data_IF_116954959020
#
_entry.id   IF_116954959020
#
_cell.length_a   1.000
_cell.length_b   1.000
_cell.length_c   1.000
_cell.angle_alpha   90.00
_cell.angle_beta   90.00
_cell.angle_gamma   90.00
#
_symmetry.space_group_name_H-M   'P 1'
#
loop_
_entity.id
_entity.type
_entity.pdbx_description
1 polymer ?
#
# COMPACT_ATOMS: atom_id res chain seq x y z
N UNK A 1 -11.65 -16.37 -0.36
CA UNK A 1 -11.01 -17.61 -1.00
C UNK A 1 -11.33 -18.01 -2.63
N UNK A 2 -11.66 -16.73 -3.34
CA UNK A 2 -11.78 -16.99 -5.32
C UNK A 2 -10.45 -16.93 -6.01
N UNK A 3 -9.55 -16.18 -5.75
CA UNK A 3 -8.85 -16.16 -6.17
C UNK A 3 -7.70 -16.96 -6.14
N UNK A 4 -7.15 -17.47 -5.71
CA UNK A 4 -7.02 -18.96 -5.05
C UNK A 4 -7.50 -20.12 -5.58
N UNK A 5 -8.52 -20.33 -5.83
CA UNK A 5 -9.45 -21.12 -6.66
C UNK A 5 -9.69 -20.89 -8.24
N UNK A 6 -8.69 -20.21 -8.83
CA UNK A 6 -9.18 -19.92 -10.13
C UNK A 6 -10.18 -18.93 -10.87
N UNK A 7 -11.27 -18.89 -9.77
CA UNK A 7 -12.31 -18.48 -10.37
C UNK A 7 -12.98 -17.09 -10.32
N UNK A 8 -11.85 -16.15 -10.21
CA UNK A 8 -12.02 -14.96 -10.47
C UNK A 8 -10.23 -14.64 -10.49
N UNK A 9 -10.50 -13.00 -11.42
CA UNK A 9 -8.93 -12.31 -11.07
C UNK A 9 -9.32 -10.79 -9.92
N UNK A 10 -8.62 -10.53 -9.29
CA UNK A 10 -8.23 -8.94 -8.28
C UNK A 10 -7.58 -8.02 -8.54
N UNK A 11 -7.74 -7.32 -8.45
CA UNK A 11 -6.68 -5.96 -8.37
C UNK A 11 -5.96 -5.23 -7.09
N UNK A 12 -5.04 -5.69 -6.49
CA UNK A 12 -4.92 -5.56 -5.27
C UNK A 12 -3.49 -4.63 -4.90
N UNK A 13 -3.42 -4.08 -4.27
CA UNK A 13 -1.66 -3.64 -3.88
C UNK A 13 -0.62 -4.77 -3.41
N UNK A 14 0.76 -4.78 -3.65
CA UNK A 14 1.30 -5.69 -4.46
C UNK A 14 1.68 -6.61 -2.61
N UNK A 15 1.99 -5.24 -1.76
CA UNK A 15 1.67 -5.30 -0.54
C UNK A 15 0.97 -6.23 0.08
N UNK A 16 -0.38 -6.07 0.07
CA UNK A 16 -1.42 -7.06 0.59
C UNK A 16 -1.56 -8.31 0.21
N UNK A 17 -1.02 -8.82 -1.21
CA UNK A 17 -0.99 -10.57 -1.45
C UNK A 17 0.56 -10.64 -1.55
N UNK A 18 1.78 -10.19 -0.98
CA UNK A 18 3.21 -10.22 -0.88
C UNK A 18 3.28 -11.92 0.18
N UNK A 19 2.25 -12.10 0.92
CA UNK A 19 1.77 -13.33 1.54
C UNK A 19 1.77 -14.48 1.13
N UNK A 20 0.54 -13.85 -0.11
CA UNK A 20 0.08 -15.39 -0.70
C UNK A 20 1.39 -15.23 -1.54
N UNK A 21 1.82 -14.78 -2.61
CA UNK A 21 2.74 -14.77 -3.27
C UNK A 21 3.98 -15.26 -3.09
N UNK A 22 4.72 -15.21 -1.69
CA UNK A 22 5.73 -15.92 -0.99
C UNK A 22 5.27 -17.99 -0.89
N UNK A 23 4.08 -17.92 -0.83
CA UNK A 23 3.65 -19.42 -0.53
C UNK A 23 2.57 -19.76 -1.61
N UNK A 24 3.35 -19.13 -3.11
CA UNK A 24 2.72 -19.43 -4.66
C UNK A 24 1.23 -19.71 -4.75
N UNK A 25 0.68 -19.25 -4.02
CA UNK A 25 -0.82 -19.75 -3.94
C UNK A 25 -1.47 -18.86 -5.64
N UNK A 26 -1.24 -17.85 -5.76
CA UNK A 26 -1.89 -16.74 -6.52
C UNK A 26 -0.12 -16.44 -7.35
N UNK A 27 -0.70 -16.04 -8.73
CA UNK A 27 0.47 -15.28 -9.82
C UNK A 27 -0.11 -13.67 -9.77
N UNK A 28 1.55 -12.61 -9.60
CA UNK A 28 0.78 -11.44 -9.70
C UNK A 28 1.70 -10.94 -11.05
N UNK A 29 0.64 -10.49 -11.50
CA UNK A 29 1.23 -9.75 -13.14
C UNK A 29 0.89 -8.26 -13.12
N UNK A 30 1.83 -6.96 -13.56
CA UNK A 30 1.31 -6.18 -13.93
C UNK A 30 -0.12 -6.01 -14.45
N UNK A 31 -0.71 -4.69 -13.77
CA UNK A 31 -1.96 -4.22 -14.55
C UNK A 31 -1.76 -3.54 -16.19
N UNK A 32 -0.82 -2.81 -16.52
CA UNK A 32 -0.33 -2.55 -17.56
C UNK A 32 1.29 -1.94 -17.49
N UNK A 33 1.54 -1.76 -18.76
CA UNK A 33 2.98 -1.97 -19.36
C UNK A 33 3.75 -1.29 -18.31
N UNK A 34 3.66 -0.38 -17.59
CA UNK A 34 4.53 0.53 -16.84
C UNK A 34 4.08 0.17 -15.10
N UNK A 35 3.03 -0.30 -14.97
CA UNK A 35 2.73 -0.75 -13.83
C UNK A 35 1.75 0.40 -13.53
N UNK A 36 0.94 -0.12 -11.95
CA UNK A 36 0.08 0.74 -11.45
C UNK A 36 0.46 1.34 -10.08
N UNK A 37 1.00 2.27 -10.16
CA UNK A 37 1.15 2.91 -8.71
C UNK A 37 -0.07 3.52 -8.13
N UNK A 38 0.05 3.33 -6.56
CA UNK A 38 -1.20 4.53 -5.98
C UNK A 38 -0.90 5.54 -5.09
N UNK A 39 -1.02 6.69 -5.30
CA UNK A 39 -0.71 7.65 -4.38
C UNK A 39 -1.48 7.28 -3.23
N UNK A 40 -0.67 7.71 -1.71
CA UNK A 40 -1.48 7.58 -0.90
C UNK A 40 -1.41 8.90 -0.05
N UNK A 41 -2.40 9.33 0.16
CA UNK A 41 -2.41 11.27 0.52
C UNK A 41 -2.92 11.41 2.42
N UNK A 42 -2.68 11.98 3.75
CA UNK A 42 -3.04 12.19 4.33
C UNK A 42 -3.44 13.74 4.29
N UNK A 43 -4.60 13.58 4.52
CA UNK A 43 -5.55 15.10 4.43
C UNK A 43 -5.94 15.73 6.21
N UNK A 44 -5.65 16.86 6.15
CA UNK A 44 -5.50 17.46 7.53
C UNK A 44 -6.61 19.04 7.11
N UNK A 45 -7.44 18.74 8.13
CA UNK A 45 -7.75 20.28 8.46
C UNK A 45 -6.52 21.64 8.49
N UNK A 46 -6.65 22.74 8.07
CA UNK A 46 -5.51 23.52 8.34
C UNK A 46 -5.60 24.39 9.80
N UNK A 47 -6.79 24.46 10.25
CA UNK A 47 -6.78 24.54 11.63
C UNK A 47 -6.66 23.42 12.60
N UNK A 48 -6.18 22.13 12.14
CA UNK A 48 -5.72 21.04 12.96
C UNK A 48 -4.35 20.33 12.40
N UNK A 49 -3.81 20.85 11.19
CA UNK A 49 -2.26 21.33 10.71
C UNK A 49 -0.92 21.86 12.29
N UNK A 50 -1.58 22.72 12.76
CA UNK A 50 -0.85 23.21 13.72
C UNK A 50 -0.84 22.12 15.14
N UNK A 51 -1.69 20.76 15.10
CA UNK A 51 -1.60 20.16 16.56
C UNK A 51 -0.56 19.13 16.30
N UNK A 52 0.58 19.15 17.58
CA UNK A 52 1.35 18.52 16.78
C UNK A 52 1.41 16.40 17.27
N UNK A 53 0.16 16.27 17.37
CA UNK A 53 -0.26 14.94 17.43
C UNK A 53 -0.55 14.73 15.90
N UNK A 54 -1.04 15.83 15.13
CA UNK A 54 -1.55 15.45 13.96
C UNK A 54 0.08 14.93 13.15
N UNK A 55 1.08 15.84 13.28
CA UNK A 55 1.93 16.29 12.53
C UNK A 55 3.23 14.67 12.97
N UNK A 56 3.05 14.10 14.05
CA UNK A 56 4.00 13.02 14.46
C UNK A 56 2.91 11.87 14.20
N UNK A 57 1.48 11.42 14.18
CA UNK A 57 0.82 10.69 13.35
C UNK A 57 1.72 10.29 12.08
N UNK A 58 1.71 11.34 11.03
CA UNK A 58 1.97 11.61 9.93
C UNK A 58 3.34 10.81 9.66
N UNK A 59 3.94 11.24 10.67
CA UNK A 59 5.69 10.92 10.42
C UNK A 59 5.76 9.57 10.84
N UNK A 60 4.53 8.77 11.82
CA UNK A 60 4.87 7.42 12.38
C UNK A 60 4.60 6.50 11.19
N UNK A 61 2.93 7.37 10.58
CA UNK A 61 2.79 6.64 9.47
C UNK A 61 3.96 6.14 8.20
N UNK A 62 4.40 7.44 8.04
CA UNK A 62 5.30 7.10 6.75
C UNK A 62 6.62 6.34 7.38
N UNK A 63 7.08 6.67 8.35
CA UNK A 63 8.26 5.55 8.88
C UNK A 63 8.02 3.69 9.36
N UNK A 64 6.66 3.91 9.39
CA UNK A 64 5.98 2.58 9.56
C UNK A 64 5.64 1.84 8.65
N UNK A 65 5.20 2.82 7.49
CA UNK A 65 4.58 2.58 6.48
C UNK A 65 6.01 1.70 5.36
N UNK A 66 7.18 2.51 5.75
CA UNK A 66 8.19 2.15 4.60
C UNK A 66 9.26 1.00 5.52
N UNK A 67 8.67 0.50 6.59
CA UNK A 67 9.32 -0.46 7.30
C UNK A 67 8.46 -1.45 7.02
N UNK A 68 7.08 -1.64 6.96
CA UNK A 68 6.24 -2.96 7.25
C UNK A 68 5.91 -3.16 5.60
N UNK A 69 6.12 -2.10 4.62
CA UNK A 69 5.10 -2.55 3.24
C UNK A 69 6.37 -2.28 2.39
N UNK A 70 6.93 -3.59 1.48
CA UNK A 70 8.29 -3.76 0.65
C UNK A 70 7.14 -3.17 -0.83
N UNK A 71 7.97 -2.27 -1.42
CA UNK A 71 7.71 -1.55 -2.28
C UNK A 71 7.18 -0.30 -2.77
N UNK A 72 7.34 0.18 -1.55
CA UNK A 72 7.01 2.20 -0.68
C UNK A 72 7.76 2.43 -1.34
N UNK A 73 7.32 3.71 -2.31
CA UNK A 73 8.14 4.91 -2.77
C UNK A 73 7.43 5.89 -1.90
N UNK A 74 8.04 6.74 -0.90
CA UNK A 74 7.99 8.04 -0.23
C UNK A 74 8.28 8.96 -1.61
N UNK A 75 6.87 9.23 -2.03
CA UNK A 75 7.69 10.68 -2.63
C UNK A 75 7.74 12.11 -1.84
N UNK A 76 8.30 12.76 -2.24
CA UNK A 76 9.09 14.14 -1.77
C UNK A 76 8.01 15.40 -1.51
#
# INVERSE_FOLDING_TARGET
>A
MLVATRRGIAVLPRWAVQNYLQRQYVTAKPLTRDGLMSEIWAATLPASDTRPYIAEFVALIRETGAAALPDIELTH
#
